data_IF_054916183092
#
_entry.id   IF_054916183092
#
_cell.length_a   1.000
_cell.length_b   1.000
_cell.length_c   1.000
_cell.angle_alpha   90.00
_cell.angle_beta   90.00
_cell.angle_gamma   90.00
#
_symmetry.space_group_name_H-M   'P 1'
#
loop_
_entity.id
_entity.type
_entity.pdbx_description
1 polymer ?
#
# COMPACT_ATOMS: atom_id res chain seq x y z
N UNK A 1 10.78 18.97 17.45
CA UNK A 1 10.69 17.76 17.44
C UNK A 1 11.08 16.45 16.98
N UNK A 2 12.14 16.39 15.93
CA UNK A 2 11.69 15.54 14.46
C UNK A 2 12.59 14.43 14.45
N UNK A 3 11.82 13.18 14.49
CA UNK A 3 11.75 12.15 14.93
C UNK A 3 13.02 11.61 13.54
N UNK A 4 14.22 11.43 13.93
CA UNK A 4 14.89 10.43 12.87
C UNK A 4 14.57 8.61 12.39
N UNK A 5 13.50 8.92 11.48
CA UNK A 5 13.47 7.48 10.79
C UNK A 5 14.88 7.05 10.22
N UNK A 6 15.10 5.40 11.40
CA UNK A 6 15.96 4.83 10.83
C UNK A 6 15.71 3.96 9.64
N UNK A 7 16.03 3.78 8.87
CA UNK A 7 15.37 2.58 7.66
C UNK A 7 16.46 1.79 7.84
N UNK A 8 16.25 0.68 8.74
CA UNK A 8 17.18 -0.38 8.83
C UNK A 8 16.82 -1.47 7.18
N UNK A 9 17.70 -1.41 6.37
CA UNK A 9 17.81 -2.55 5.15
C UNK A 9 17.81 -3.97 5.34
N UNK A 10 16.54 -4.37 5.89
CA UNK A 10 16.37 -5.66 5.14
C UNK A 10 16.94 -6.66 4.57
N UNK A 11 17.90 -7.33 4.68
CA UNK A 11 18.20 -8.42 3.77
C UNK A 11 17.31 -9.96 3.61
N UNK A 12 16.15 -9.55 3.59
CA UNK A 12 14.81 -10.84 3.59
C UNK A 12 13.90 -10.45 3.33
N UNK A 13 12.78 -11.14 3.74
CA UNK A 13 11.81 -11.12 3.35
C UNK A 13 10.97 -10.58 4.26
N UNK A 14 10.20 -8.86 4.23
CA UNK A 14 9.68 -8.09 5.11
C UNK A 14 8.42 -8.56 5.20
N UNK A 15 7.69 -8.81 6.20
CA UNK A 15 6.73 -9.56 6.38
C UNK A 15 5.79 -8.19 6.66
N UNK A 16 5.97 -6.96 7.10
CA UNK A 16 5.37 -5.68 7.43
C UNK A 16 4.70 -5.21 5.86
N UNK A 17 5.15 -5.65 4.69
CA UNK A 17 5.00 -5.16 3.85
C UNK A 17 3.91 -5.96 3.05
N UNK A 18 2.71 -5.77 3.40
CA UNK A 18 1.52 -6.55 3.48
C UNK A 18 0.56 -6.02 2.12
N UNK A 19 0.59 -5.17 2.09
CA UNK A 19 0.05 -4.94 0.55
C UNK A 19 1.18 -4.09 0.14
N UNK A 20 1.25 -4.34 -2.16
CA UNK A 20 1.37 -3.76 -2.67
C UNK A 20 0.96 -2.29 -3.43
N UNK A 21 1.99 -1.73 -3.29
CA UNK A 21 1.22 -0.04 -3.99
C UNK A 21 0.57 -0.06 -5.60
N UNK A 22 -0.21 0.73 -5.97
CA UNK A 22 -0.77 0.20 -7.74
C UNK A 22 0.72 0.22 -8.34
N UNK A 23 1.77 1.43 -8.24
CA UNK A 23 2.82 1.25 -9.23
C UNK A 23 3.87 0.14 -9.24
N UNK A 24 3.93 -0.37 -7.85
CA UNK A 24 4.21 -1.99 -7.73
C UNK A 24 3.59 -2.63 -8.60
N UNK A 25 2.65 -3.07 -8.74
CA UNK A 25 1.51 -3.60 -8.96
C UNK A 25 1.79 -3.41 -10.36
N UNK A 26 1.73 -2.33 -11.30
CA UNK A 26 1.98 -2.09 -12.37
C UNK A 26 3.67 -2.55 -12.82
N UNK A 27 3.99 -2.28 -12.32
CA UNK A 27 5.77 -2.82 -12.76
C UNK A 27 5.84 -4.31 -12.70
N UNK A 28 5.35 -5.25 -11.57
CA UNK A 28 5.06 -6.50 -11.69
C UNK A 28 4.56 -6.94 -13.11
N UNK A 29 3.77 -6.03 -13.47
CA UNK A 29 2.39 -6.53 -14.49
C UNK A 29 3.46 -6.79 -16.06
N UNK A 30 4.10 -5.55 -16.01
CA UNK A 30 5.15 -5.68 -17.41
C UNK A 30 6.54 -6.52 -17.54
N UNK A 31 6.54 -6.91 -15.98
CA UNK A 31 7.38 -8.39 -16.15
C UNK A 31 6.47 -9.66 -16.63
N UNK A 32 4.98 -9.52 -16.29
CA UNK A 32 4.83 -10.91 -16.34
C UNK A 32 4.28 -11.78 -14.94
N UNK A 33 4.55 -11.09 -13.88
CA UNK A 33 4.64 -11.57 -12.81
C UNK A 33 3.15 -11.20 -11.90
N UNK A 34 2.37 -10.52 -11.92
CA UNK A 34 1.60 -9.78 -11.44
C UNK A 34 0.20 -10.63 -11.69
N UNK A 35 0.20 -11.26 -13.40
CA UNK A 35 -0.90 -12.02 -13.37
C UNK A 35 -1.43 -13.23 -12.46
N UNK A 36 -0.56 -13.68 -11.82
CA UNK A 36 -0.57 -15.09 -10.89
C UNK A 36 -0.66 -14.43 -9.35
N UNK A 37 -0.28 -13.12 -9.17
CA UNK A 37 0.11 -12.57 -7.91
C UNK A 37 -1.71 -11.75 -7.31
N UNK A 38 -2.21 -11.46 -8.79
CA UNK A 38 -3.62 -10.77 -8.42
C UNK A 38 -4.79 -11.60 -7.97
N UNK A 39 -4.17 -12.92 -8.06
CA UNK A 39 -5.29 -13.91 -7.69
C UNK A 39 -5.39 -14.01 -6.62
N UNK A 40 -4.69 -13.65 -5.88
CA UNK A 40 -4.36 -14.10 -4.12
C UNK A 40 -4.63 -12.00 -3.57
N UNK A 41 -4.84 -11.14 -4.49
CA UNK A 41 -4.54 -10.37 -3.81
C UNK A 41 -5.67 -9.37 -3.61
N UNK A 42 -6.27 -8.57 -2.64
CA UNK A 42 -7.64 -8.32 -2.42
C UNK A 42 -7.21 -6.69 -2.97
N UNK A 43 -8.13 -6.68 -3.54
CA UNK A 43 -8.13 -4.36 -3.63
C UNK A 43 -8.45 -3.65 -2.53
N UNK A 44 -7.29 -2.96 -2.30
CA UNK A 44 -7.56 -1.68 -1.45
C UNK A 44 -8.49 -0.37 -1.44
N UNK A 45 -9.83 -0.16 -1.79
CA UNK A 45 -10.45 0.75 -2.41
C UNK A 45 -10.38 1.99 -1.65
N UNK A 46 -10.60 1.69 -0.05
CA UNK A 46 -10.40 2.97 0.84
C UNK A 46 -9.59 2.52 2.13
N UNK A 47 -9.08 4.05 2.20
CA UNK A 47 -8.16 3.48 4.03
C UNK A 47 -8.91 4.57 4.76
N UNK A 48 -9.01 4.28 5.52
CA UNK A 48 -9.39 5.01 6.81
C UNK A 48 -8.70 5.21 8.08
N UNK A 49 -7.68 6.57 8.29
CA UNK A 49 -7.49 6.82 9.50
C UNK A 49 -7.27 7.83 10.20
N UNK A 50 -8.02 7.11 11.59
CA UNK A 50 -8.12 7.86 12.55
C UNK A 50 -7.20 7.98 13.66
N UNK A 51 -6.91 9.22 14.21
CA UNK A 51 -5.87 9.30 15.12
C UNK A 51 -6.45 9.23 16.59
N UNK A 52 -6.28 8.27 17.32
CA UNK A 52 -7.01 7.90 18.46
C UNK A 52 -6.45 8.81 19.80
N UNK A 53 -7.48 10.03 20.01
CA UNK A 53 -6.87 11.07 21.13
C UNK A 53 -7.11 12.21 20.39
N UNK A 54 -6.74 12.43 19.34
CA UNK A 54 -6.55 13.64 18.69
C UNK A 54 -8.07 14.26 17.71
N UNK A 55 -7.93 15.16 17.38
CA UNK A 55 -9.09 15.29 16.38
C UNK A 55 -8.60 15.43 15.20
N UNK A 56 -8.49 14.03 14.24
CA UNK A 56 -7.88 14.01 13.00
C UNK A 56 -8.41 12.66 12.39
N UNK A 57 -9.13 12.70 11.46
CA UNK A 57 -9.20 12.02 10.23
C UNK A 57 -8.78 12.29 9.19
N UNK A 58 -8.28 11.04 8.24
CA UNK A 58 -8.02 10.94 6.71
C UNK A 58 -8.74 9.79 6.06
N UNK A 59 -9.26 10.35 5.35
CA UNK A 59 -10.21 9.23 4.64
C UNK A 59 -9.31 9.28 3.30
N UNK A 60 -8.78 7.98 2.25
CA UNK A 60 -8.11 8.40 1.02
C UNK A 60 -9.20 7.17 0.32
N UNK A 61 -9.97 7.19 -0.79
CA UNK A 61 -10.35 6.62 -1.83
C UNK A 61 -9.07 6.21 -2.84
N UNK A 62 -9.62 5.06 -3.70
CA UNK A 62 -9.03 5.21 -4.70
C UNK A 62 -9.22 5.83 -5.94
N UNK A 63 -10.44 6.16 -6.23
CA UNK A 63 -11.22 6.85 -7.09
C UNK A 63 -10.93 8.78 -6.64
N UNK A 64 -10.62 9.02 -5.59
CA UNK A 64 -9.92 10.53 -5.47
C UNK A 64 -8.83 10.42 -6.30
N UNK A 65 -7.50 9.26 -6.86
CA UNK A 65 -6.78 10.05 -7.42
C UNK A 65 -6.63 9.05 -9.12
N UNK A 66 -7.83 8.50 -9.70
CA UNK A 66 -8.33 7.66 -10.92
C UNK A 66 -7.65 6.91 -11.05
N UNK A 67 -6.95 5.60 -9.77
CA UNK A 67 -6.95 4.50 -9.32
C UNK A 67 -8.05 3.80 -9.26
N UNK A 68 -7.69 2.31 -9.69
CA UNK A 68 -8.59 1.28 -9.66
C UNK A 68 -8.76 0.79 -7.91
N UNK A 69 -7.20 1.06 -7.54
CA UNK A 69 -7.04 0.54 -6.18
C UNK A 69 -5.96 1.37 -5.59
N UNK A 70 -5.64 1.67 -3.98
CA UNK A 70 -4.95 2.30 -3.52
C UNK A 70 -3.26 1.57 -3.44
N UNK A 71 -3.95 -0.18 -3.17
CA UNK A 71 -3.09 -0.96 -2.91
C UNK A 71 -3.63 -2.69 -3.24
N UNK A 72 -3.03 -4.00 -3.18
CA UNK A 72 -3.57 -4.66 -3.34
C UNK A 72 -3.19 -5.70 -1.70
N UNK A 73 -4.04 -6.12 -1.19
CA UNK A 73 -3.63 -6.99 0.04
C UNK A 73 -3.48 -8.55 -0.23
#
# INVERSE_FOLDING_TARGET
MKRRIRIRHATGFDDRAIAPAAGTCQQLARIGIWQRLAERATPIQRVHVSDRGHAGFVNLAAADYGLSALGRG
#
